data_IF_393585912296
#
_entry.id   IF_393585912296
#
_cell.length_a   1.000
_cell.length_b   1.000
_cell.length_c   1.000
_cell.angle_alpha   90.00
_cell.angle_beta   90.00
_cell.angle_gamma   90.00
#
_symmetry.space_group_name_H-M   'P 1'
#
loop_
_entity.id
_entity.type
_entity.pdbx_description
1 polymer ?
#
# COMPACT_ATOMS: atom_id res chain seq x y z
N UNK A 1 5.28 -18.75 -15.56
CA UNK A 1 4.06 -18.63 -14.70
C UNK A 1 4.26 -19.47 -13.84
N UNK A 2 4.57 -18.96 -12.56
CA UNK A 2 4.48 -19.92 -11.04
C UNK A 2 3.72 -19.66 -10.94
N UNK A 3 3.28 -21.36 -10.39
CA UNK A 3 1.60 -20.90 -9.21
C UNK A 3 2.39 -20.81 -8.27
N UNK A 4 2.11 -19.98 -7.71
CA UNK A 4 2.39 -19.81 -6.05
C UNK A 4 1.24 -20.29 -5.21
N UNK A 5 1.85 -21.40 -4.31
CA UNK A 5 0.61 -22.48 -3.60
C UNK A 5 -0.37 -20.96 -2.55
N UNK A 6 -1.40 -21.48 -2.14
CA UNK A 6 -1.98 -20.88 -0.91
C UNK A 6 -0.80 -21.09 0.49
N UNK A 7 -1.20 -19.82 1.04
CA UNK A 7 -0.38 -19.91 2.50
C UNK A 7 0.87 -20.12 2.67
N UNK A 8 1.39 -19.75 1.30
CA UNK A 8 2.74 -20.17 0.98
C UNK A 8 3.78 -18.74 1.46
N UNK A 9 3.67 -17.68 1.56
CA UNK A 9 4.47 -16.55 1.51
C UNK A 9 4.01 -15.57 2.99
N UNK A 10 5.60 -15.03 3.28
CA UNK A 10 5.61 -14.92 4.64
C UNK A 10 5.38 -13.28 4.26
N UNK A 11 5.34 -12.64 3.32
CA UNK A 11 5.09 -11.23 3.34
C UNK A 11 4.83 -11.02 2.08
N UNK A 12 4.32 -9.86 1.75
CA UNK A 12 3.86 -9.62 0.07
C UNK A 12 3.73 -7.68 0.23
N UNK A 13 4.58 -6.90 -0.79
CA UNK A 13 4.32 -5.93 -1.02
C UNK A 13 3.86 -5.48 -2.38
N UNK A 14 2.73 -4.18 -2.16
CA UNK A 14 2.12 -4.21 -3.22
C UNK A 14 1.99 -2.46 -3.26
N UNK A 15 2.10 -1.81 -4.60
CA UNK A 15 1.95 -0.41 -4.79
C UNK A 15 0.88 -0.37 -5.81
N UNK A 16 -0.69 -0.73 -5.70
CA UNK A 16 -1.41 -0.80 -6.38
C UNK A 16 -1.31 0.52 -7.64
N UNK A 17 -1.45 0.49 -8.79
CA UNK A 17 -2.07 1.95 -9.39
C UNK A 17 -2.69 2.60 -8.92
N UNK A 18 -2.72 3.75 -8.84
CA UNK A 18 -3.50 5.05 -8.31
C UNK A 18 -4.35 5.56 -9.40
N UNK A 19 -5.73 4.28 -10.38
CA UNK A 19 -6.38 5.40 -11.03
C UNK A 19 -7.04 5.65 -10.33
N UNK A 20 -7.58 7.09 -10.97
CA UNK A 20 -8.86 7.74 -11.06
C UNK A 20 -9.88 7.42 -12.18
N UNK A 21 -10.58 7.09 -11.89
CA UNK A 21 -11.75 6.91 -13.06
C UNK A 21 -12.08 8.17 -13.71
N UNK A 22 -11.16 8.34 -15.22
CA UNK A 22 -11.24 9.16 -15.96
C UNK A 22 -9.84 10.08 -15.58
N UNK A 23 -8.71 10.01 -15.35
CA UNK A 23 -7.80 10.27 -14.76
C UNK A 23 -6.87 9.52 -15.95
N UNK A 24 -6.18 10.69 -16.90
CA UNK A 24 -5.13 10.76 -17.96
C UNK A 24 -4.89 9.48 -18.20
N UNK A 25 -5.54 8.69 -18.84
CA UNK A 25 -4.90 7.78 -19.72
C UNK A 25 -4.55 7.83 -20.99
N UNK A 26 -3.75 7.79 -21.62
CA UNK A 26 -2.21 8.84 -21.98
C UNK A 26 -2.25 7.86 -23.70
N UNK A 27 -2.49 6.54 -24.04
CA UNK A 27 -2.36 5.84 -24.93
C UNK A 27 -3.59 4.18 -24.61
N UNK A 28 -3.75 4.26 -25.72
CA UNK A 28 -4.15 2.66 -25.89
C UNK A 28 -3.68 1.46 -24.94
N UNK A 29 -2.26 1.68 -25.27
CA UNK A 29 -1.70 0.43 -24.90
C UNK A 29 -1.48 0.16 -23.01
N UNK A 30 -1.66 1.63 -22.27
CA UNK A 30 -1.94 1.87 -20.86
C UNK A 30 -3.16 1.30 -20.55
N UNK A 31 -4.03 1.73 -21.60
CA UNK A 31 -5.37 1.62 -21.40
C UNK A 31 -5.76 -0.19 -20.95
N UNK A 32 -5.18 -0.72 -22.19
CA UNK A 32 -5.71 -2.25 -22.48
C UNK A 32 -4.38 -2.46 -21.60
N UNK A 33 -3.33 -2.70 -21.03
CA UNK A 33 -3.05 -3.29 -19.65
C UNK A 33 -3.18 -2.94 -18.76
N UNK A 34 -4.00 -1.39 -18.09
CA UNK A 34 -4.74 -1.06 -17.17
C UNK A 34 -6.23 -1.92 -17.01
N UNK A 35 -6.77 -1.93 -17.85
CA UNK A 35 -7.93 -2.75 -18.65
C UNK A 35 -7.63 -4.11 -17.96
N UNK A 36 -6.98 -4.78 -18.60
CA UNK A 36 -7.00 -6.44 -18.41
C UNK A 36 -6.57 -6.43 -17.05
N UNK A 37 -5.69 -5.50 -15.97
CA UNK A 37 -5.11 -5.60 -14.77
C UNK A 37 -6.67 -5.54 -13.88
N UNK A 38 -7.05 -4.47 -14.36
CA UNK A 38 -8.32 -3.84 -13.79
C UNK A 38 -9.60 -4.58 -13.16
N UNK A 39 -9.65 -4.72 -14.39
CA UNK A 39 -10.63 -5.95 -13.94
C UNK A 39 -10.65 -7.43 -13.40
N UNK A 40 -9.12 -7.54 -13.32
CA UNK A 40 -8.93 -8.79 -11.95
C UNK A 40 -8.49 -8.42 -10.76
N UNK A 41 -7.75 -7.14 -11.00
CA UNK A 41 -6.84 -6.51 -9.41
C UNK A 41 -7.01 -5.02 -9.08
N UNK A 42 -8.43 -4.87 -8.90
CA UNK A 42 -8.87 -3.83 -8.21
C UNK A 42 -8.40 -4.24 -6.72
N UNK A 43 -8.73 -2.88 -5.87
CA UNK A 43 -7.55 -3.12 -4.25
C UNK A 43 -8.72 -4.05 -3.66
N UNK A 44 -9.67 -4.60 -4.00
CA UNK A 44 -10.36 -5.88 -2.95
C UNK A 44 -9.66 -6.92 -4.00
N UNK A 45 -9.44 -7.39 -5.50
CA UNK A 45 -9.40 -8.36 -5.28
C UNK A 45 -7.71 -8.73 -5.38
N UNK A 46 -6.68 -7.39 -5.01
CA UNK A 46 -5.29 -7.43 -4.61
C UNK A 46 -5.20 -8.06 -3.15
N UNK A 47 -5.75 -7.71 -2.23
CA UNK A 47 -6.38 -8.08 -0.91
C UNK A 47 -6.72 -9.07 -0.57
N UNK A 48 -7.50 -9.94 -1.19
CA UNK A 48 -8.36 -11.00 -1.73
C UNK A 48 -7.19 -12.07 -2.11
N UNK A 49 -6.22 -11.62 -2.57
CA UNK A 49 -5.43 -13.01 -3.18
C UNK A 49 -4.01 -12.97 -2.02
N UNK A 50 -4.02 -11.61 -1.80
CA UNK A 50 -2.54 -11.77 -0.43
C UNK A 50 -3.45 -12.66 0.50
N UNK A 51 -4.48 -12.49 0.93
CA UNK A 51 -5.24 -13.30 1.82
C UNK A 51 -4.93 -14.43 1.83
N UNK A 52 -4.92 -15.17 0.55
CA UNK A 52 -5.24 -16.78 0.18
C UNK A 52 -3.61 -17.24 0.16
N UNK A 53 -2.80 -16.10 -0.14
CA UNK A 53 -1.11 -16.55 -0.37
C UNK A 53 -0.25 -16.10 0.95
N UNK A 54 -0.82 -15.23 1.40
CA UNK A 54 -0.06 -15.29 2.88
C UNK A 54 -0.58 -16.52 3.87
N UNK A 55 0.93 -16.75 4.85
CA UNK A 55 0.48 -17.32 6.18
C UNK A 55 -0.08 -17.07 6.98
N UNK A 56 -0.24 -17.80 7.88
CA UNK A 56 -1.09 -16.98 9.35
C UNK A 56 0.21 -15.89 9.77
N UNK A 57 -0.07 -14.88 10.20
CA UNK A 57 1.11 -13.99 10.82
C UNK A 57 1.74 -13.78 9.75
N UNK A 58 1.76 -13.81 8.25
CA UNK A 58 2.37 -13.23 6.99
C UNK A 58 1.78 -11.64 7.40
N UNK A 59 2.60 -11.07 6.20
CA UNK A 59 2.78 -9.45 6.58
C UNK A 59 2.74 -8.85 5.04
N UNK A 60 1.22 -7.84 4.66
CA UNK A 60 1.11 -7.32 4.05
C UNK A 60 1.67 -5.32 3.96
N UNK A 61 2.48 -5.31 3.15
CA UNK A 61 2.78 -3.57 2.81
C UNK A 61 2.46 -3.11 1.61
N UNK A 62 1.69 -1.92 2.17
CA UNK A 62 0.75 -1.53 1.00
C UNK A 62 1.37 -0.09 0.88
N UNK A 63 1.50 0.40 -0.31
CA UNK A 63 1.53 1.75 -0.09
C UNK A 63 0.16 2.51 -0.86
N UNK A 64 -0.20 3.53 -0.93
CA UNK A 64 -1.39 3.96 -1.49
C UNK A 64 -1.54 5.43 -1.15
N UNK A 65 -2.75 6.15 -1.63
CA UNK A 65 -3.24 7.72 -1.30
C UNK A 65 -3.82 7.37 -0.14
N UNK A 66 -3.71 8.48 0.94
CA UNK A 66 -4.26 8.01 2.28
C UNK A 66 -6.14 8.38 1.86
N UNK A 67 -6.67 8.66 1.06
CA UNK A 67 -8.13 9.22 0.42
C UNK A 67 -8.68 7.73 0.34
N UNK A 68 -8.12 6.64 -0.18
CA UNK A 68 -8.55 5.14 -0.04
C UNK A 68 -8.07 4.68 1.43
N UNK A 69 -8.16 4.98 2.66
CA UNK A 69 -7.62 4.72 3.16
C UNK A 69 -8.55 3.70 4.20
N UNK A 70 -9.85 4.55 4.47
CA UNK A 70 -10.83 3.71 4.74
C UNK A 70 -11.60 2.14 4.09
N UNK A 71 -11.75 2.23 3.14
CA UNK A 71 -11.65 1.69 2.09
C UNK A 71 -11.03 0.40 2.11
N UNK A 72 -9.57 0.57 1.97
CA UNK A 72 -8.64 -0.26 2.55
C UNK A 72 -8.69 -1.00 3.41
N UNK A 73 -8.36 -0.16 4.61
CA UNK A 73 -9.04 -1.22 5.44
C UNK A 73 -10.32 -2.19 5.74
N UNK A 74 -11.43 -1.43 5.06
CA UNK A 74 -12.44 -2.45 5.65
C UNK A 74 -12.30 -3.50 4.21
N UNK A 75 -11.41 -3.68 3.66
CA UNK A 75 -11.24 -4.90 2.60
C UNK A 75 -9.99 -6.00 3.30
N UNK A 76 -9.51 -4.86 4.09
CA UNK A 76 -8.10 -5.87 4.65
C UNK A 76 -9.02 -6.50 6.03
N UNK A 77 -10.10 -6.22 6.81
CA UNK A 77 -10.92 -6.69 7.58
C UNK A 77 -12.00 -7.92 7.30
N UNK A 78 -12.54 -7.61 6.11
CA UNK A 78 -12.89 -8.39 5.39
C UNK A 78 -12.53 -9.82 4.84
N UNK A 79 -10.90 -9.73 4.68
CA UNK A 79 -10.20 -10.99 4.65
C UNK A 79 -9.47 -11.21 5.35
N UNK A 80 -9.31 -10.94 6.31
CA UNK A 80 -8.90 -11.34 7.76
C UNK A 80 -7.50 -10.99 7.86
N UNK A 81 -7.19 -9.97 6.97
CA UNK A 81 -5.88 -9.04 7.21
C UNK A 81 -5.88 -7.95 8.04
N UNK A 82 -5.36 -7.48 9.58
CA UNK A 82 -5.60 -6.81 10.39
C UNK A 82 -4.63 -6.09 10.14
N UNK A 83 -5.08 -4.35 9.82
CA UNK A 83 -4.26 -3.47 9.93
C UNK A 83 -3.18 -3.28 11.48
N UNK A 84 -2.21 -3.15 10.83
CA UNK A 84 -1.32 -3.23 12.69
C UNK A 84 -0.43 -2.19 12.63
N UNK A 85 -0.22 -1.45 11.44
CA UNK A 85 1.07 0.01 11.08
C UNK A 85 0.38 0.73 9.87
N UNK A 86 0.22 2.00 10.70
CA UNK A 86 -0.04 2.80 9.30
C UNK A 86 0.90 4.15 9.79
N UNK A 87 1.76 4.59 8.67
CA UNK A 87 2.59 5.55 8.85
C UNK A 87 2.32 6.45 7.46
N UNK A 88 1.86 7.87 8.10
CA UNK A 88 1.48 8.98 6.64
C UNK A 88 2.98 9.35 6.10
N UNK A 89 2.57 9.74 4.92
CA UNK A 89 3.95 10.66 4.00
C UNK A 89 3.76 11.88 3.40
N UNK A 90 4.08 12.70 4.07
CA UNK A 90 4.14 14.27 3.62
C UNK A 90 5.13 14.71 2.85
N UNK A 91 4.65 15.72 1.55
CA UNK A 91 6.10 16.39 1.05
C UNK A 91 6.55 17.18 2.20
N UNK A 92 5.95 18.21 2.74
CA UNK A 92 6.51 18.98 3.80
C UNK A 92 5.19 19.23 5.02
N UNK A 93 5.93 19.47 5.79
CA UNK A 93 4.72 19.83 6.92
C UNK A 93 3.89 20.38 6.72
N UNK A 94 3.93 21.33 5.92
CA UNK A 94 2.49 22.48 6.00
C UNK A 94 1.52 21.39 4.98
N UNK A 95 1.70 20.97 4.12
CA UNK A 95 0.96 19.74 3.18
C UNK A 95 0.28 18.45 3.81
N UNK A 96 -0.95 18.38 3.29
CA UNK A 96 -1.76 17.30 3.07
C UNK A 96 -0.94 15.70 3.39
N UNK A 97 -1.04 15.09 3.32
CA UNK A 97 -0.33 13.69 3.68
C UNK A 97 -0.93 13.11 1.91
N UNK A 98 0.22 13.08 1.22
CA UNK A 98 -0.17 12.57 -0.18
C UNK A 98 0.07 10.83 -0.43
N UNK A 99 0.53 9.81 0.32
CA UNK A 99 1.13 8.98 0.80
C UNK A 99 0.54 8.16 2.02
N UNK A 100 0.32 6.72 1.93
CA UNK A 100 0.12 6.36 4.06
C UNK A 100 0.97 5.07 3.14
N UNK A 101 1.51 4.34 4.18
CA UNK A 101 2.25 3.09 4.36
C UNK A 101 1.40 2.62 5.20
N UNK A 102 0.94 1.02 4.67
CA UNK A 102 0.29 0.30 5.61
C UNK A 102 0.73 -1.03 5.85
N UNK A 103 0.98 -1.67 7.06
CA UNK A 103 1.33 -2.71 7.47
C UNK A 103 0.49 -3.23 8.25
N UNK A 104 -0.33 -4.59 7.56
CA UNK A 104 -1.50 -5.29 7.85
C UNK A 104 -0.55 -6.91 8.08
N UNK A 105 -1.41 -7.55 9.06
CA UNK A 105 -0.64 -8.63 9.25
C UNK A 105 -2.13 -10.06 9.21
N UNK A 106 -2.07 -11.05 8.57
CA UNK A 106 -3.00 -11.93 8.54
C UNK A 106 -3.18 -12.74 9.51
N UNK A 107 -4.34 -12.94 10.36
CA UNK A 107 -5.03 -13.61 11.24
C UNK A 107 -4.46 -12.99 12.38
N UNK A 108 -4.05 -11.61 12.39
CA UNK A 108 -3.42 -10.83 13.63
C UNK A 108 -4.51 -10.30 14.52
N UNK A 109 -4.57 -10.19 15.94
CA UNK A 109 -5.75 -9.46 16.53
C UNK A 109 -5.87 -7.87 16.34
N UNK A 110 -6.53 -7.32 17.00
CA UNK A 110 -6.93 -5.91 16.65
C UNK A 110 -5.78 -5.17 17.50
N UNK A 111 -5.57 -3.76 17.21
CA UNK A 111 -4.90 -2.88 17.89
C UNK A 111 -3.83 -2.10 16.46
N UNK A 112 -4.35 -0.81 15.92
CA UNK A 112 -3.35 -0.24 15.37
C UNK A 112 -2.36 0.49 15.66
N UNK A 113 -1.02 0.53 15.28
CA UNK A 113 -0.04 1.26 15.50
C UNK A 113 -0.12 2.78 14.52
N UNK A 114 -0.34 3.46 14.87
CA UNK A 114 0.06 5.09 14.00
C UNK A 114 1.78 5.67 14.46
N UNK A 115 2.25 5.69 13.48
CA UNK A 115 3.77 5.92 13.78
C UNK A 115 4.03 7.47 13.49
N UNK A 116 4.84 8.19 13.61
CA UNK A 116 5.27 9.43 13.78
C UNK A 116 5.49 9.64 11.64
N UNK A 117 4.92 10.91 11.50
CA UNK A 117 4.87 10.90 9.80
C UNK A 117 6.30 11.06 9.70
N UNK A 118 6.23 10.82 8.13
CA UNK A 118 7.77 10.89 7.57
C UNK A 118 7.21 11.72 6.79
N UNK A 119 8.34 13.02 6.61
CA UNK A 119 8.78 14.21 5.95
C UNK A 119 9.77 14.13 4.95
N UNK A 120 9.34 14.01 3.82
CA UNK A 120 10.62 14.12 2.67
C UNK A 120 11.04 14.86 2.60
N UNK A 121 10.44 16.38 2.64
CA UNK A 121 11.56 17.49 2.32
C UNK A 121 11.48 18.32 3.32
N UNK A 122 12.66 19.27 3.66
CA UNK A 122 12.82 20.37 4.34
C UNK A 122 12.53 21.77 4.26
N UNK A 123 12.48 22.55 5.32
CA UNK A 123 12.20 24.13 4.89
C UNK A 123 12.75 24.75 4.01
N UNK A 124 13.80 24.20 3.57
CA UNK A 124 14.91 24.33 2.19
C UNK A 124 14.67 23.21 0.88
N UNK A 125 13.65 22.72 0.77
CA UNK A 125 13.32 21.72 -0.16
C UNK A 125 14.01 20.94 -0.40
N UNK A 126 15.21 20.77 0.50
CA UNK A 126 16.36 19.74 0.80
C UNK A 126 15.46 18.12 1.46
N UNK A 127 15.97 17.18 0.63
CA UNK A 127 15.60 15.43 1.73
C UNK A 127 15.84 15.74 3.12
N UNK A 128 15.07 15.32 3.70
CA UNK A 128 15.02 15.71 5.52
C UNK A 128 16.34 14.16 5.51
N UNK A 129 16.91 14.08 6.92
CA UNK A 129 17.73 13.37 7.47
C UNK A 129 16.76 12.21 7.13
N UNK A 130 15.60 11.64 7.77
CA UNK A 130 15.26 10.62 7.45
C UNK A 130 14.91 10.07 6.48
N UNK A 131 14.72 10.74 5.19
CA UNK A 131 14.76 10.48 3.71
C UNK A 131 16.05 9.86 3.45
N UNK A 132 17.31 10.55 3.68
CA UNK A 132 18.66 10.40 3.20
C UNK A 132 19.16 9.30 4.00
N UNK A 133 18.28 9.10 5.64
CA UNK A 133 19.09 7.48 6.00
C UNK A 133 18.79 6.50 5.30
N UNK A 134 17.18 6.61 4.52
CA UNK A 134 16.60 5.56 3.81
C UNK A 134 17.49 5.44 2.99
N UNK A 135 17.50 6.51 1.78
CA UNK A 135 18.56 6.04 0.43
C UNK A 135 19.60 5.36 0.72
N UNK A 136 20.28 6.32 2.20
CA UNK A 136 21.91 5.47 2.19
C UNK A 136 21.99 4.50 3.16
N UNK A 137 21.24 3.62 2.82
CA UNK A 137 20.64 2.26 3.79
C UNK A 137 20.22 1.03 2.95
N UNK A 138 21.61 0.42 1.99
CA UNK A 138 21.93 -0.43 1.22
C UNK A 138 22.80 -1.52 1.80
#
# INVERSE_FOLDING_TARGET
NKIIENNSCDAIVTNPPYMKKNSGIKNENEIKLISRHEIKCNIEDIIKVSSKLLKDNGELYMVHRPDRLVGIIEFLRKYKIEPKKIRFVYSKKEDNSNLVLIKAVKNAGEFLKIEKPLYIYDENNKYTDEVLGIYNKK
#
